data_IF_512815348177
#
_entry.id   IF_512815348177
#
_cell.length_a   1.000
_cell.length_b   1.000
_cell.length_c   1.000
_cell.angle_alpha   90.00
_cell.angle_beta   90.00
_cell.angle_gamma   90.00
#
_symmetry.space_group_name_H-M   'P 1'
#
loop_
_entity.id
_entity.type
_entity.pdbx_description
1 polymer ?
#
# COMPACT_ATOMS: atom_id res chain seq x y z
N UNK A 1 -24.12 -0.47 -6.09
CA UNK A 1 -23.14 -0.38 -6.54
C UNK A 1 -23.35 0.39 -8.34
N UNK A 2 -22.90 1.80 -8.34
CA UNK A 2 -23.02 2.43 -9.45
C UNK A 2 -21.75 2.20 -11.08
N UNK A 3 -22.70 1.64 -11.62
CA UNK A 3 -21.60 1.21 -12.98
C UNK A 3 -21.16 2.72 -13.69
N UNK A 4 -19.87 2.85 -13.53
CA UNK A 4 -19.46 3.77 -13.73
C UNK A 4 -18.94 3.84 -15.62
N UNK A 5 -19.08 4.60 -16.09
CA UNK A 5 -19.27 4.79 -17.35
C UNK A 5 -17.82 4.74 -18.06
N UNK A 6 -17.67 3.73 -19.42
CA UNK A 6 -16.45 2.77 -19.53
C UNK A 6 -16.29 4.11 -20.26
N UNK A 7 -15.42 4.56 -19.52
CA UNK A 7 -13.93 5.65 -20.56
C UNK A 7 -13.87 4.34 -21.81
N UNK A 8 -14.09 5.15 -22.93
CA UNK A 8 -14.15 4.99 -24.36
C UNK A 8 -12.23 4.68 -24.63
N UNK A 9 -11.13 5.12 -23.48
CA UNK A 9 -9.65 4.25 -23.45
C UNK A 9 -9.80 3.83 -22.84
N UNK A 10 -8.90 2.75 -23.04
CA UNK A 10 -8.72 1.53 -22.27
C UNK A 10 -7.54 1.99 -21.53
N UNK A 11 -7.69 3.00 -20.51
CA UNK A 11 -6.41 3.43 -19.39
C UNK A 11 -5.32 2.46 -18.71
N UNK A 12 -5.94 1.44 -18.66
CA UNK A 12 -5.30 -0.02 -18.24
C UNK A 12 -3.28 0.12 -19.46
N UNK A 13 -4.28 -0.16 -20.82
CA UNK A 13 -3.53 -0.61 -21.49
C UNK A 13 -2.54 0.92 -22.46
N UNK A 14 -2.86 2.02 -21.92
CA UNK A 14 -2.04 3.51 -22.09
C UNK A 14 -0.72 3.13 -20.75
N UNK A 15 -1.03 2.56 -19.71
CA UNK A 15 -0.31 3.13 -18.29
C UNK A 15 0.48 1.70 -18.92
N UNK A 16 -0.02 0.52 -19.61
CA UNK A 16 1.79 -0.57 -19.89
C UNK A 16 2.57 -0.32 -21.05
N UNK A 17 1.76 0.58 -22.06
CA UNK A 17 2.52 0.99 -23.00
C UNK A 17 3.34 1.82 -22.85
N UNK A 18 3.04 2.75 -21.95
CA UNK A 18 3.55 4.40 -21.37
C UNK A 18 4.86 3.73 -20.68
N UNK A 19 4.88 2.63 -19.80
CA UNK A 19 5.69 1.58 -18.78
C UNK A 19 6.76 1.03 -19.87
N UNK A 20 6.08 0.59 -20.61
CA UNK A 20 6.73 -0.25 -21.36
C UNK A 20 8.19 0.62 -22.39
N UNK A 21 7.60 1.93 -22.84
CA UNK A 21 8.02 2.89 -23.32
C UNK A 21 9.46 3.79 -22.37
N UNK A 22 8.96 4.07 -21.14
CA UNK A 22 9.41 4.09 -20.14
C UNK A 22 9.93 3.79 -18.56
N UNK A 23 10.71 2.54 -18.47
CA UNK A 23 11.44 1.77 -17.48
C UNK A 23 11.45 2.51 -16.58
N UNK A 24 11.20 2.37 -15.12
CA UNK A 24 11.07 2.83 -13.93
C UNK A 24 10.78 4.07 -13.35
N UNK A 25 10.05 4.75 -14.47
CA UNK A 25 9.30 6.16 -14.05
C UNK A 25 8.36 5.96 -12.86
N UNK A 26 8.48 6.66 -11.86
CA UNK A 26 7.71 7.32 -10.62
C UNK A 26 6.07 6.83 -11.06
N UNK A 27 5.28 6.27 -10.39
CA UNK A 27 3.88 6.03 -10.81
C UNK A 27 3.16 7.45 -10.85
N UNK A 28 3.42 8.43 -9.69
CA UNK A 28 3.25 9.90 -9.82
C UNK A 28 3.29 10.46 -11.44
N UNK A 29 4.24 10.59 -11.61
CA UNK A 29 4.95 11.20 -12.59
C UNK A 29 4.07 10.26 -14.16
N UNK A 30 3.66 9.29 -14.33
CA UNK A 30 3.42 8.18 -15.23
C UNK A 30 1.86 8.90 -14.96
N UNK A 31 1.21 9.14 -13.89
CA UNK A 31 -0.26 9.56 -13.85
C UNK A 31 -0.38 10.55 -14.22
N UNK A 32 0.27 12.06 -14.01
CA UNK A 32 0.46 13.22 -15.21
C UNK A 32 0.69 13.51 -16.36
N UNK A 33 1.29 12.63 -16.89
CA UNK A 33 1.92 12.40 -18.37
C UNK A 33 0.16 12.16 -18.47
N UNK A 34 0.13 10.72 -18.33
CA UNK A 34 -1.19 10.31 -19.14
C UNK A 34 -2.53 11.49 -18.44
N UNK A 35 -2.54 12.04 -18.26
CA UNK A 35 -3.39 13.02 -18.07
C UNK A 35 -3.53 14.06 -18.59
N UNK A 36 -2.52 14.63 -18.93
CA UNK A 36 -2.07 15.63 -20.24
C UNK A 36 -2.63 15.30 -21.41
N UNK A 37 -2.37 13.81 -21.79
CA UNK A 37 -2.83 12.93 -22.77
C UNK A 37 -4.32 13.12 -22.56
N UNK A 38 -5.23 13.59 -22.03
CA UNK A 38 -6.80 13.73 -21.36
C UNK A 38 -7.06 12.48 -20.83
N UNK A 39 -5.88 11.36 -20.38
CA UNK A 39 -6.38 10.26 -19.55
C UNK A 39 -6.28 10.56 -17.64
N UNK A 40 -7.85 10.61 -17.48
CA UNK A 40 -7.86 10.93 -16.06
C UNK A 40 -7.59 10.14 -15.14
N UNK A 41 -5.85 9.43 -14.82
CA UNK A 41 -5.74 8.63 -14.13
C UNK A 41 -5.10 8.88 -12.41
N UNK A 42 -5.14 7.99 -11.66
CA UNK A 42 -5.08 8.35 -10.39
C UNK A 42 -3.34 7.39 -9.68
N UNK A 43 -2.18 7.88 -9.53
CA UNK A 43 -0.95 7.25 -9.36
C UNK A 43 -1.59 5.95 -8.44
N UNK A 44 -2.12 5.65 -7.83
CA UNK A 44 -2.88 4.37 -6.95
C UNK A 44 -2.86 3.30 -7.96
N UNK A 45 -3.72 3.75 -9.19
CA UNK A 45 -4.24 3.08 -9.93
C UNK A 45 -3.25 2.50 -11.31
N UNK A 46 -2.22 3.27 -11.38
CA UNK A 46 -1.04 2.86 -11.78
C UNK A 46 0.05 2.07 -10.83
N UNK A 47 -0.37 2.03 -9.75
CA UNK A 47 0.31 1.27 -8.97
C UNK A 47 0.19 0.22 -8.96
N UNK A 48 -1.70 -0.37 -9.07
CA UNK A 48 -2.17 -1.40 -9.03
C UNK A 48 -2.32 -1.99 -10.28
N UNK A 49 -1.87 -1.11 -11.89
CA UNK A 49 -1.46 -1.65 -12.94
C UNK A 49 -0.60 -2.65 -12.94
N UNK A 50 0.60 -2.00 -12.49
CA UNK A 50 2.26 -2.63 -12.18
C UNK A 50 2.21 -3.84 -11.43
N UNK A 51 1.43 -3.95 -10.27
CA UNK A 51 1.57 -4.37 -9.20
C UNK A 51 0.45 -6.22 -10.11
N UNK A 52 -0.62 -5.84 -10.67
CA UNK A 52 -1.11 -6.97 -11.58
C UNK A 52 -0.48 -7.07 -12.38
N UNK A 53 -0.17 -6.24 -13.70
CA UNK A 53 0.74 -6.91 -14.42
C UNK A 53 2.29 -7.73 -14.11
N UNK A 54 3.33 -7.37 -12.97
CA UNK A 54 3.34 -8.58 -12.49
C UNK A 54 3.12 -10.12 -11.57
N UNK A 55 2.30 -9.69 -11.11
CA UNK A 55 1.40 -11.00 -11.21
C UNK A 55 1.00 -11.63 -12.64
N UNK A 56 0.32 -11.46 -13.16
CA UNK A 56 0.06 -11.80 -14.24
C UNK A 56 1.30 -12.50 -15.54
N UNK A 57 2.30 -12.22 -15.67
CA UNK A 57 3.37 -12.24 -16.00
C UNK A 57 4.49 -13.79 -15.78
N UNK A 58 3.13 -13.79 -14.45
CA UNK A 58 4.20 -15.25 -14.24
C UNK A 58 2.94 -16.75 -14.49
N UNK A 59 1.59 -16.36 -14.52
CA UNK A 59 0.43 -17.55 -15.10
C UNK A 59 -0.60 -16.55 -15.62
N UNK A 60 -0.27 -16.73 -16.83
CA UNK A 60 -1.98 -17.17 -17.99
C UNK A 60 -2.30 -17.78 -17.02
N UNK A 61 -3.44 -17.15 -16.29
CA UNK A 61 -4.65 -17.58 -15.59
C UNK A 61 -5.49 -18.04 -17.22
N UNK A 62 -5.45 -19.30 -17.69
CA UNK A 62 -6.18 -20.20 -18.63
C UNK A 62 -7.94 -19.48 -18.09
N UNK A 63 -8.75 -18.76 -18.75
CA UNK A 63 -10.23 -18.23 -18.47
C UNK A 63 -10.62 -19.94 -18.98
N UNK A 64 -10.88 -20.45 -18.09
CA UNK A 64 -11.58 -22.05 -18.13
C UNK A 64 -11.60 -22.97 -17.12
N UNK A 65 -12.28 -22.88 -16.45
CA UNK A 65 -13.21 -24.60 -16.04
C UNK A 65 -13.54 -24.22 -14.16
N UNK A 66 -14.86 -24.46 -13.91
CA UNK A 66 -15.40 -24.11 -12.30
C UNK A 66 -14.50 -25.77 -11.94
N UNK A 67 -13.87 -25.46 -10.93
CA UNK A 67 -13.78 -26.76 -10.36
C UNK A 67 -14.19 -26.91 -8.70
N UNK A 68 -15.64 -27.92 -9.17
CA UNK A 68 -16.16 -28.25 -7.94
C UNK A 68 -15.47 -29.06 -6.65
N UNK A 69 -15.90 -28.31 -5.54
CA UNK A 69 -15.36 -28.50 -4.29
C UNK A 69 -15.22 -30.24 -4.24
N UNK A 70 -13.72 -30.54 -3.98
CA UNK A 70 -13.41 -32.01 -2.74
C UNK A 70 -11.97 -32.01 -2.22
N UNK A 71 -12.15 -31.32 -0.84
CA UNK A 71 -12.23 -32.38 0.28
C UNK A 71 -11.17 -32.91 0.65
N UNK A 72 -10.46 -33.20 1.36
CA UNK A 72 -8.93 -33.96 2.02
C UNK A 72 -7.70 -33.66 1.51
N UNK A 73 -6.92 -32.94 2.25
CA UNK A 73 -5.82 -33.41 3.27
C UNK A 73 -4.48 -33.51 2.39
N UNK A 74 -3.79 -32.68 2.18
CA UNK A 74 -2.41 -32.85 3.55
C UNK A 74 -2.02 -31.45 4.05
N UNK A 75 -2.29 -31.15 5.23
CA UNK A 75 -1.44 -29.98 5.96
C UNK A 75 -0.01 -30.54 6.43
N UNK A 76 0.73 -30.11 5.82
CA UNK A 76 2.59 -30.28 6.46
C UNK A 76 3.11 -28.98 6.43
N UNK A 77 3.29 -28.35 7.70
CA UNK A 77 4.37 -27.47 7.93
C UNK A 77 4.33 -26.16 7.42
N UNK A 78 3.32 -25.04 8.09
CA UNK A 78 4.38 -23.85 8.30
C UNK A 78 3.91 -23.82 10.13
N UNK A 79 5.03 -23.46 10.53
CA UNK A 79 5.00 -22.85 12.21
C UNK A 79 3.77 -21.99 12.16
N UNK A 80 2.96 -22.24 13.35
CA UNK A 80 2.07 -20.45 13.70
C UNK A 80 3.35 -19.63 13.76
N UNK A 81 3.13 -18.98 12.79
CA UNK A 81 3.52 -17.15 12.68
C UNK A 81 3.25 -16.45 14.74
N UNK A 82 3.95 -16.31 15.49
CA UNK A 82 4.10 -15.49 16.42
C UNK A 82 2.66 -14.87 16.61
N UNK A 83 2.06 -15.02 17.43
CA UNK A 83 1.44 -14.11 18.42
C UNK A 83 1.01 -12.85 17.61
N UNK A 84 -0.38 -12.53 17.05
CA UNK A 84 -0.23 -11.16 16.96
C UNK A 84 -0.65 -10.24 17.81
N UNK A 85 0.40 -9.47 17.96
CA UNK A 85 0.02 -8.30 19.64
C UNK A 85 -1.35 -7.89 18.68
N UNK A 86 -2.45 -7.71 19.75
CA UNK A 86 -3.84 -7.16 20.16
C UNK A 86 -3.86 -6.08 19.21
N UNK A 87 -5.04 -5.79 18.77
CA UNK A 87 -5.60 -4.86 18.42
C UNK A 87 -5.77 -3.70 18.67
N UNK A 88 -4.32 -2.61 18.80
CA UNK A 88 -4.26 -1.60 19.17
C UNK A 88 -3.48 -0.67 18.05
N UNK A 89 -2.81 -1.36 16.66
CA UNK A 89 -2.11 -0.74 15.76
C UNK A 89 -2.90 -0.09 14.49
N UNK A 90 -4.16 0.76 15.02
CA UNK A 90 -4.66 1.26 14.07
C UNK A 90 -3.49 2.84 13.32
N UNK A 91 -2.45 3.27 13.81
CA UNK A 91 -1.65 4.30 13.57
C UNK A 91 -0.45 3.92 12.80
N UNK A 92 -0.85 4.30 11.17
CA UNK A 92 0.70 4.04 10.67
C UNK A 92 1.93 4.53 11.13
N UNK A 93 3.02 3.99 11.15
CA UNK A 93 4.25 4.57 11.36
C UNK A 93 4.39 5.88 11.03
N UNK A 94 3.99 6.65 10.45
CA UNK A 94 3.53 8.34 9.62
C UNK A 94 2.97 8.62 10.45
N UNK A 95 1.24 7.88 10.90
CA UNK A 95 0.25 8.83 11.65
C UNK A 95 0.90 9.19 13.20
N UNK A 96 2.03 7.69 13.66
CA UNK A 96 2.44 8.25 14.84
C UNK A 96 3.83 9.47 15.12
N UNK A 97 4.45 9.66 13.64
CA UNK A 97 5.44 10.55 13.61
C UNK A 97 4.98 12.06 13.86
N UNK A 98 3.21 12.32 12.94
CA UNK A 98 2.70 13.41 13.08
C UNK A 98 1.71 13.55 14.51
N UNK A 99 1.50 12.69 15.18
CA UNK A 99 1.22 13.33 16.88
C UNK A 99 2.12 13.19 17.53
N UNK A 100 3.12 12.63 17.26
CA UNK A 100 4.21 12.89 17.93
C UNK A 100 4.77 14.56 17.75
N UNK A 101 5.15 14.48 17.02
CA UNK A 101 5.09 16.43 16.05
C UNK A 101 4.31 17.66 16.77
N UNK A 102 2.95 16.95 16.77
CA UNK A 102 2.04 17.78 17.92
C UNK A 102 2.07 17.59 19.20
N UNK A 103 2.65 16.40 19.76
CA UNK A 103 2.70 16.11 21.49
C UNK A 103 4.11 17.55 21.78
N UNK A 104 5.37 17.48 20.57
CA UNK A 104 6.34 18.51 20.62
C UNK A 104 6.20 19.57 20.43
N UNK A 105 4.93 20.07 19.58
CA UNK A 105 4.25 21.58 19.81
C UNK A 105 4.05 21.82 21.35
N UNK A 106 2.92 21.08 21.90
CA UNK A 106 2.41 21.57 22.54
C UNK A 106 3.51 21.66 24.20
N UNK A 107 4.16 20.68 24.12
CA UNK A 107 5.63 20.71 25.15
C UNK A 107 6.36 21.87 24.78
N UNK A 108 6.66 22.88 24.29
CA UNK A 108 7.34 24.05 24.19
C UNK A 108 8.52 23.35 22.91
N UNK A 109 8.97 22.34 22.39
CA UNK A 109 9.43 21.99 21.23
C UNK A 109 10.52 20.43 21.63
N UNK A 110 11.20 20.46 20.99
CA UNK A 110 12.27 18.77 20.85
C UNK A 110 13.03 19.37 22.10
N UNK A 111 13.52 19.66 22.84
CA UNK A 111 14.37 20.02 23.75
C UNK A 111 13.34 19.57 25.06
N UNK A 112 12.47 20.15 25.09
CA UNK A 112 11.61 19.89 26.16
C UNK A 112 11.00 18.30 25.85
N UNK A 113 10.66 18.00 24.91
CA UNK A 113 10.31 16.46 24.51
C UNK A 113 11.53 15.54 25.64
N UNK A 114 12.62 15.71 25.05
CA UNK A 114 13.69 15.13 25.36
C UNK A 114 14.29 14.89 26.93
N UNK A 115 14.11 16.07 27.52
CA UNK A 115 14.26 15.84 28.90
C UNK A 115 12.91 14.88 29.51
N UNK A 116 11.62 15.52 29.19
CA UNK A 116 10.30 15.07 30.02
C UNK A 116 10.31 13.22 29.59
N UNK A 117 11.10 12.93 28.37
CA UNK A 117 11.24 11.27 28.11
C UNK A 117 12.46 10.83 29.24
N UNK A 118 13.23 11.07 29.32
CA UNK A 118 14.37 11.39 29.86
C UNK A 118 13.90 11.23 31.47
N UNK A 119 13.05 12.18 32.08
CA UNK A 119 12.58 12.37 33.62
C UNK A 119 11.70 10.98 33.44
N UNK A 120 10.93 10.75 32.61
CA UNK A 120 10.13 9.24 32.40
C UNK A 120 10.48 8.12 32.62
N UNK A 121 11.87 7.99 31.71
CA UNK A 121 12.65 6.91 31.92
C UNK A 121 13.10 6.72 33.26
N UNK A 122 13.27 7.40 34.28
CA UNK A 122 14.09 7.63 35.25
C UNK A 122 13.29 7.55 36.26
N UNK A 123 11.55 7.94 35.74
CA UNK A 123 10.73 7.47 36.82
C UNK A 123 9.88 5.98 36.75
N UNK A 124 9.89 5.51 35.48
CA UNK A 124 9.58 4.26 34.98
C UNK A 124 10.07 3.23 35.02
N UNK A 125 11.43 3.13 35.48
CA UNK A 125 12.61 2.10 35.84
C UNK A 125 13.19 2.37 37.29
N UNK A 126 12.15 2.65 37.98
CA UNK A 126 12.07 2.79 39.79
C UNK A 126 11.03 1.68 40.40
#
# INVERSE_FOLDING_TARGET
MAKKKASKVNAAQAIRDYDAAHPGTSPKKVAEDLKKQGIDINGQYVSTIRSNAKRNGGKTRKAGRPVKKAAGTVKRGRPPRSVKPSAAAKSTPFDALLQLQQLTAELGGYQQTREALDLLETVANK
#
